data_IF_694497458553
#
_entry.id   IF_694497458553
#
_cell.length_a   1.000
_cell.length_b   1.000
_cell.length_c   1.000
_cell.angle_alpha   90.00
_cell.angle_beta   90.00
_cell.angle_gamma   90.00
#
_symmetry.space_group_name_H-M   'P 1'
#
loop_
_entity.id
_entity.type
_entity.pdbx_description
1 polymer ?
#
# COMPACT_ATOMS: atom_id res chain seq x y z
N UNK A 1 26.33 16.52 -1.75
CA UNK A 1 26.79 16.88 -3.38
C UNK A 1 27.85 18.02 -2.77
N UNK A 2 27.28 19.25 -2.44
CA UNK A 2 28.69 20.33 -2.38
C UNK A 2 29.81 19.76 -1.72
N UNK A 3 29.96 18.83 -0.74
CA UNK A 3 30.97 18.70 0.03
C UNK A 3 32.07 17.80 -0.60
N UNK A 4 31.75 16.97 -1.76
CA UNK A 4 32.21 15.95 -2.77
C UNK A 4 33.02 17.16 -3.64
N UNK A 5 32.14 17.92 -4.08
CA UNK A 5 32.70 19.43 -5.30
C UNK A 5 34.55 19.76 -4.44
N UNK A 6 33.69 20.04 -3.14
CA UNK A 6 34.95 21.14 -2.67
C UNK A 6 35.97 19.89 -2.28
N UNK A 7 36.08 18.80 -2.05
CA UNK A 7 36.92 17.59 -1.75
C UNK A 7 37.85 17.47 -3.29
N UNK A 8 36.64 17.61 -4.11
CA UNK A 8 37.19 17.10 -5.83
C UNK A 8 38.11 18.48 -6.16
N UNK A 9 37.95 19.74 -5.74
CA UNK A 9 38.59 20.96 -5.85
C UNK A 9 39.98 21.00 -5.30
N UNK A 10 39.64 20.65 -3.91
CA UNK A 10 41.09 20.65 -3.24
C UNK A 10 42.12 19.59 -3.97
N UNK A 11 41.27 18.41 -4.28
CA UNK A 11 42.45 17.44 -4.57
C UNK A 11 43.21 17.53 -5.76
N UNK A 12 42.25 17.91 -6.81
CA UNK A 12 42.45 18.36 -8.25
C UNK A 12 43.25 19.06 -8.52
N UNK A 13 43.40 20.69 -7.47
CA UNK A 13 44.08 21.69 -7.46
C UNK A 13 45.52 21.00 -6.83
N UNK A 14 45.94 20.43 -5.59
CA UNK A 14 46.93 19.72 -5.07
C UNK A 14 47.50 18.61 -6.33
N UNK A 15 46.88 18.16 -6.85
CA UNK A 15 47.35 17.35 -8.01
C UNK A 15 48.18 18.46 -9.36
N UNK A 16 47.14 19.00 -9.58
CA UNK A 16 47.35 20.32 -11.01
C UNK A 16 48.95 20.94 -10.18
N UNK A 17 49.12 21.41 -8.88
CA UNK A 17 50.40 22.28 -8.58
C UNK A 17 51.38 20.92 -7.74
N UNK A 18 51.38 20.10 -7.83
CA UNK A 18 52.11 18.94 -7.50
C UNK A 18 53.00 19.11 -8.70
N UNK A 19 51.75 18.04 -9.99
CA UNK A 19 52.76 17.72 -11.03
C UNK A 19 53.36 19.29 -11.93
N UNK A 20 52.35 20.10 -11.68
CA UNK A 20 53.56 21.85 -12.35
C UNK A 20 54.86 21.75 -11.67
N UNK A 21 54.98 21.74 -9.97
CA UNK A 21 55.85 21.87 -9.46
C UNK A 21 56.99 21.35 -9.99
N UNK A 22 56.70 20.07 -9.69
CA UNK A 22 57.38 18.63 -9.75
C UNK A 22 57.97 18.81 -11.24
N UNK A 23 57.33 19.10 -12.58
CA UNK A 23 57.79 18.97 -14.07
C UNK A 23 58.99 20.53 -14.23
N UNK A 24 59.04 21.46 -13.29
CA UNK A 24 59.97 22.79 -13.27
C UNK A 24 60.93 22.19 -12.02
N UNK A 25 61.10 21.51 -11.30
CA UNK A 25 61.76 20.85 -10.35
C UNK A 25 62.10 19.32 -10.18
N UNK A 26 62.26 18.36 -11.24
CA UNK A 26 62.40 17.29 -10.96
C UNK A 26 63.29 16.79 -9.69
N UNK A 27 63.88 16.97 -8.80
CA UNK A 27 64.90 16.79 -7.95
C UNK A 27 64.41 16.84 -7.08
N UNK A 28 63.29 17.58 -6.68
CA UNK A 28 62.51 18.08 -5.27
C UNK A 28 61.43 16.54 -5.14
N UNK A 29 61.60 15.71 -4.37
CA UNK A 29 60.74 14.41 -4.02
C UNK A 29 59.44 14.66 -3.76
N UNK A 30 59.26 15.90 -3.11
CA UNK A 30 57.72 16.47 -2.26
C UNK A 30 56.69 16.72 -3.34
N UNK A 31 56.85 17.53 -4.53
CA UNK A 31 55.76 18.13 -5.34
C UNK A 31 55.19 16.67 -5.82
N UNK A 32 56.34 15.62 -6.57
CA UNK A 32 55.56 14.59 -7.21
C UNK A 32 54.46 13.56 -5.98
N UNK A 33 55.47 13.46 -4.72
CA UNK A 33 54.47 12.53 -3.71
C UNK A 33 53.01 13.51 -4.02
N UNK A 34 52.86 14.56 -3.59
CA UNK A 34 52.04 15.48 -3.38
C UNK A 34 50.84 14.94 -4.18
N UNK A 35 51.43 15.07 -5.47
CA UNK A 35 50.68 15.07 -7.00
C UNK A 35 49.79 13.85 -6.66
N UNK A 36 50.68 12.26 -6.23
CA UNK A 36 50.31 11.07 -6.39
C UNK A 36 49.28 11.23 -4.92
N UNK A 37 49.53 11.66 -3.77
CA UNK A 37 48.74 11.56 -2.91
C UNK A 37 47.13 12.44 -3.57
N UNK A 38 47.08 13.19 -3.88
CA UNK A 38 45.90 14.12 -4.30
C UNK A 38 45.17 12.66 -5.44
N UNK A 39 45.39 12.69 -6.81
CA UNK A 39 45.20 11.50 -7.43
C UNK A 39 45.21 10.40 -6.87
N UNK A 40 45.15 9.84 -5.74
CA UNK A 40 44.60 8.79 -5.13
C UNK A 40 43.75 9.10 -4.37
N UNK A 41 43.85 10.46 -3.90
CA UNK A 41 42.52 10.79 -2.74
C UNK A 41 41.47 10.79 -3.34
N UNK A 42 41.45 11.86 -5.22
CA UNK A 42 40.38 12.10 -6.08
C UNK A 42 39.90 10.16 -6.13
N UNK A 43 40.52 9.25 -6.89
CA UNK A 43 40.07 7.86 -7.28
C UNK A 43 39.30 7.50 -5.58
N UNK A 44 39.77 7.76 -4.91
CA UNK A 44 39.09 7.04 -3.31
C UNK A 44 37.59 7.55 -3.06
N UNK A 45 37.39 9.13 -3.43
CA UNK A 45 36.37 9.86 -3.26
C UNK A 45 35.35 9.85 -3.97
N UNK A 46 36.37 8.98 -5.34
CA UNK A 46 34.95 8.79 -6.65
C UNK A 46 34.58 7.08 -6.36
N UNK A 47 35.28 6.30 -5.44
CA UNK A 47 35.01 4.97 -5.41
C UNK A 47 34.20 4.88 -4.57
N UNK A 48 34.39 6.14 -3.53
CA UNK A 48 33.09 6.16 -2.04
C UNK A 48 32.05 6.76 -2.44
N UNK A 49 32.07 7.64 -3.28
CA UNK A 49 31.11 8.95 -3.80
C UNK A 49 29.62 7.75 -3.65
N UNK A 50 29.61 6.93 -4.40
CA UNK A 50 28.06 5.63 -4.40
C UNK A 50 27.87 5.39 -3.22
N UNK A 51 28.77 5.27 -2.26
CA UNK A 51 28.56 4.32 -1.12
C UNK A 51 28.11 5.81 -0.19
N UNK A 52 28.76 7.19 0.01
CA UNK A 52 28.36 8.21 0.41
C UNK A 52 26.79 8.72 0.09
N UNK A 53 26.62 8.68 -1.29
CA UNK A 53 25.40 9.81 -1.54
C UNK A 53 23.98 8.22 -1.83
N UNK A 54 24.72 7.09 -1.54
CA UNK A 54 23.68 6.54 -1.37
C UNK A 54 22.28 6.92 -0.59
N UNK A 55 21.08 7.13 -0.59
CA UNK A 55 20.46 7.75 -0.19
C UNK A 55 19.43 6.46 0.35
N UNK A 56 18.74 6.62 1.27
CA UNK A 56 17.97 5.77 1.94
C UNK A 56 17.67 4.50 0.72
N UNK A 57 17.28 3.60 1.49
CA UNK A 57 16.47 2.39 0.43
C UNK A 57 15.31 2.29 0.44
N UNK A 58 14.89 2.70 -1.14
CA UNK A 58 13.47 3.18 -1.11
C UNK A 58 12.68 1.70 -0.98
N UNK A 59 13.06 0.78 -1.17
CA UNK A 59 12.56 -0.39 -1.89
C UNK A 59 12.72 -0.89 -0.24
N UNK A 60 13.32 -0.80 0.92
CA UNK A 60 13.38 -0.96 2.44
C UNK A 60 11.93 -0.33 2.56
N UNK A 61 12.21 0.59 2.38
CA UNK A 61 11.19 2.20 2.97
C UNK A 61 9.67 1.79 2.39
N UNK A 62 9.61 1.27 1.68
CA UNK A 62 8.06 1.18 0.57
C UNK A 62 7.87 -0.62 1.55
N UNK A 63 8.74 -1.49 1.58
CA UNK A 63 8.51 -2.25 2.76
C UNK A 63 8.19 -2.23 3.86
N UNK A 64 8.37 -1.27 4.93
CA UNK A 64 7.98 -1.16 6.13
C UNK A 64 6.61 -0.29 6.35
N UNK A 65 6.51 0.45 5.14
CA UNK A 65 4.94 1.33 4.56
C UNK A 65 3.92 -0.18 4.86
N UNK A 66 4.52 -1.54 3.87
CA UNK A 66 3.50 -2.42 3.38
C UNK A 66 3.58 -2.43 4.78
N UNK A 67 4.39 -3.05 5.77
CA UNK A 67 4.81 -3.60 6.91
C UNK A 67 3.88 -3.38 7.63
N UNK A 68 3.31 -1.85 8.16
CA UNK A 68 2.97 -1.22 9.13
C UNK A 68 1.61 -1.24 8.54
N UNK A 69 1.16 -1.05 7.81
CA UNK A 69 -0.44 -0.91 6.95
C UNK A 69 -1.16 -2.05 7.36
N UNK A 70 0.02 -3.33 6.72
CA UNK A 70 -1.00 -4.88 6.66
C UNK A 70 -1.47 -5.29 8.62
N UNK A 71 -0.12 -4.80 9.08
CA UNK A 71 -0.38 -5.33 10.54
C UNK A 71 -1.77 -4.58 11.31
N UNK A 72 -0.88 -3.25 10.86
CA UNK A 72 -2.60 -2.09 11.59
C UNK A 72 -3.51 -2.80 11.27
N UNK A 73 -3.91 -2.94 10.32
CA UNK A 73 -5.41 -3.51 9.23
C UNK A 73 -5.65 -4.86 10.05
N UNK A 74 -4.57 -6.29 9.97
CA UNK A 74 -4.65 -7.34 10.53
C UNK A 74 -4.69 -7.38 11.89
N UNK A 75 -4.55 -6.45 12.85
CA UNK A 75 -4.67 -6.34 14.32
C UNK A 75 -6.10 -6.03 14.59
N UNK A 76 -6.46 -5.00 13.62
CA UNK A 76 -7.80 -4.47 14.00
C UNK A 76 -9.14 -5.32 13.84
N UNK A 77 -8.91 -6.25 12.75
CA UNK A 77 -9.68 -7.34 12.16
C UNK A 77 -9.89 -8.56 13.20
N UNK A 78 -8.61 -8.66 13.57
CA UNK A 78 -8.65 -9.99 15.00
C UNK A 78 -8.93 -9.50 16.07
N UNK A 79 -9.35 -8.08 16.39
CA UNK A 79 -10.10 -7.69 17.61
C UNK A 79 -11.64 -8.37 17.47
N UNK A 80 -11.88 -8.15 16.03
CA UNK A 80 -13.44 -8.16 15.93
C UNK A 80 -14.26 -9.92 15.70
N UNK A 81 -12.67 -10.53 15.77
CA UNK A 81 -12.77 -12.25 15.63
C UNK A 81 -13.19 -13.04 16.99
N UNK A 82 -14.31 -13.44 17.54
CA UNK A 82 -14.15 -14.52 18.47
C UNK A 82 -13.49 -15.69 18.75
N UNK A 83 -12.45 -16.38 17.76
CA UNK A 83 -12.03 -17.27 18.63
C UNK A 83 -10.87 -17.21 17.22
N UNK A 84 -10.50 -18.47 16.49
CA UNK A 84 -9.41 -18.67 15.96
C UNK A 84 -9.84 -18.81 14.29
N UNK A 85 -10.00 -17.56 13.86
CA UNK A 85 -10.70 -17.33 12.59
C UNK A 85 -9.74 -17.32 11.13
N UNK A 86 -10.38 -17.96 10.30
CA UNK A 86 -9.87 -18.26 9.14
C UNK A 86 -9.88 -17.33 8.61
N UNK A 87 -9.33 -16.87 7.59
CA UNK A 87 -9.15 -16.10 6.53
C UNK A 87 -8.72 -16.13 5.40
N UNK A 88 -9.85 -15.55 4.65
CA UNK A 88 -9.54 -15.43 2.70
C UNK A 88 -8.98 -14.10 2.92
N UNK A 89 -7.75 -14.43 2.17
CA UNK A 89 -7.17 -13.07 1.16
C UNK A 89 -7.58 -13.25 -0.48
N UNK A 90 -7.83 -12.31 -1.17
CA UNK A 90 -8.32 -11.90 -1.87
C UNK A 90 -7.03 -10.91 -2.87
N UNK A 91 -6.08 -11.39 -3.86
CA UNK A 91 -5.15 -10.60 -4.55
C UNK A 91 -5.13 -10.52 -6.20
N UNK A 92 -4.29 -9.34 -6.42
CA UNK A 92 -4.34 -9.39 -8.07
C UNK A 92 -2.66 -9.58 -8.01
N UNK A 93 -2.23 -9.90 -7.70
CA UNK A 93 -0.55 -10.62 -7.69
C UNK A 93 -0.19 -11.03 -8.76
N UNK A 94 0.50 -11.49 -9.54
CA UNK A 94 1.23 -12.44 -10.98
C UNK A 94 1.64 -13.55 -9.94
N UNK A 95 1.46 -14.73 -9.93
CA UNK A 95 2.10 -15.05 -8.69
C UNK A 95 3.49 -16.18 -10.21
N UNK A 96 3.67 -16.24 -11.30
CA UNK A 96 4.22 -16.72 -12.08
C UNK A 96 5.33 -15.71 -12.12
N UNK A 97 5.39 -13.81 -11.76
CA UNK A 97 6.94 -13.23 -11.69
C UNK A 97 7.64 -13.34 -10.42
N UNK A 98 8.38 -13.93 -10.06
CA UNK A 98 9.52 -13.98 -9.14
C UNK A 98 8.98 -12.88 -8.16
N UNK A 99 9.31 -11.38 -8.39
CA UNK A 99 9.11 -9.75 -7.62
C UNK A 99 7.98 -9.84 -6.90
N UNK A 100 6.58 -10.02 -8.05
CA UNK A 100 5.26 -10.28 -7.59
C UNK A 100 5.23 -11.23 -6.74
N UNK A 101 5.32 -12.40 -6.58
CA UNK A 101 5.49 -13.46 -5.81
C UNK A 101 5.55 -12.79 -4.71
N UNK A 102 7.20 -12.16 -4.36
CA UNK A 102 7.65 -12.13 -3.42
C UNK A 102 7.21 -10.64 -2.62
N UNK A 103 6.45 -9.89 -3.24
CA UNK A 103 5.63 -9.15 -2.36
C UNK A 103 4.09 -9.77 -1.96
N UNK A 104 4.04 -10.46 -2.75
CA UNK A 104 2.89 -11.60 -2.30
C UNK A 104 3.06 -11.83 -1.03
N UNK A 105 4.26 -12.95 -0.78
CA UNK A 105 4.45 -13.54 0.39
C UNK A 105 4.95 -12.83 1.53
N UNK A 106 5.43 -11.58 1.52
CA UNK A 106 5.92 -10.28 2.39
C UNK A 106 4.59 -10.36 3.04
N UNK A 107 3.51 -9.78 1.91
CA UNK A 107 2.04 -9.32 2.29
C UNK A 107 1.73 -10.14 3.46
N UNK A 108 1.46 -11.23 3.05
CA UNK A 108 0.95 -12.52 3.93
C UNK A 108 1.67 -12.37 5.09
N UNK A 109 2.93 -12.45 5.17
CA UNK A 109 3.54 -12.52 6.23
C UNK A 109 3.39 -11.66 7.72
N UNK A 110 3.15 -10.33 6.57
CA UNK A 110 2.83 -9.37 7.78
C UNK A 110 1.38 -9.16 8.31
N UNK A 111 0.45 -9.56 7.38
CA UNK A 111 -1.20 -9.84 7.28
C UNK A 111 -0.63 -10.94 8.91
N UNK A 112 0.01 -12.44 8.67
CA UNK A 112 0.09 -12.96 9.79
C UNK A 112 0.62 -12.55 11.12
N UNK A 113 1.49 -11.99 10.89
CA UNK A 113 2.12 -11.13 12.59
C UNK A 113 1.26 -10.61 12.87
N UNK A 114 0.17 -9.86 12.05
CA UNK A 114 -0.65 -8.59 12.64
C UNK A 114 -1.91 -9.21 13.41
N UNK A 115 -2.33 -10.64 13.10
CA UNK A 115 -3.31 -10.95 13.05
C UNK A 115 -2.88 -12.40 14.61
N UNK A 116 -1.99 -12.28 14.90
CA UNK A 116 -1.34 -12.28 15.94
C UNK A 116 -1.25 -13.86 16.54
N UNK A 117 -1.88 -14.84 15.49
CA UNK A 117 -2.53 -16.32 15.98
C UNK A 117 -3.96 -15.94 16.61
N UNK A 118 -4.71 -15.39 16.30
CA UNK A 118 -6.20 -14.89 16.75
C UNK A 118 -7.06 -15.40 15.14
N UNK A 119 -6.44 -15.31 14.22
CA UNK A 119 -6.76 -15.49 12.94
C UNK A 119 -5.30 -16.15 11.57
N UNK A 120 -5.81 -17.04 11.01
CA UNK A 120 -4.84 -17.62 10.16
C UNK A 120 -5.48 -17.81 8.63
N UNK A 121 -4.24 -17.14 7.73
CA UNK A 121 -5.00 -17.10 6.45
C UNK A 121 -4.92 -18.94 6.35
N UNK A 122 -5.77 -19.20 5.57
CA UNK A 122 -6.47 -20.49 5.37
C UNK A 122 -6.59 -20.62 3.50
N UNK A 123 -6.96 -19.16 2.95
CA UNK A 123 -7.41 -19.56 1.66
C UNK A 123 -6.37 -18.36 0.84
N UNK A 124 -5.90 -18.39 -0.25
CA UNK A 124 -5.48 -17.79 -1.08
C UNK A 124 -5.99 -17.39 -2.81
N UNK A 125 -6.94 -16.55 -2.80
CA UNK A 125 -7.12 -16.31 -4.12
C UNK A 125 -7.08 -15.25 -5.22
N UNK A 126 -6.82 -15.87 -6.33
CA UNK A 126 -6.46 -14.69 -7.67
C UNK A 126 -7.61 -14.93 -8.35
N UNK A 127 -8.86 -13.89 -8.71
CA UNK A 127 -9.76 -13.97 -9.24
C UNK A 127 -9.24 -13.50 -10.36
N UNK A 128 -9.38 -14.87 -11.63
CA UNK A 128 -9.28 -14.47 -12.47
C UNK A 128 -9.84 -13.61 -13.61
N UNK A 129 -9.38 -12.32 -14.36
CA UNK A 129 -10.41 -11.59 -15.48
C UNK A 129 -11.33 -12.52 -16.24
N UNK A 130 -12.44 -12.11 -16.56
CA UNK A 130 -13.08 -12.40 -17.49
C UNK A 130 -12.67 -13.35 -18.78
N UNK A 131 -13.12 -14.19 -19.39
CA UNK A 131 -12.30 -14.80 -20.55
C UNK A 131 -12.04 -13.53 -21.87
N UNK A 132 -10.89 -13.21 -22.26
CA UNK A 132 -11.19 -12.63 -23.10
C UNK A 132 -12.35 -12.71 -24.77
N UNK A 133 -12.96 -11.66 -25.10
CA UNK A 133 -13.57 -11.67 -26.56
C UNK A 133 -12.62 -10.90 -27.00
N UNK A 134 -11.72 -11.50 -28.42
CA UNK A 134 -10.51 -10.96 -28.91
C UNK A 134 -10.54 -9.86 -29.60
N UNK A 135 -12.19 -8.96 -29.32
CA UNK A 135 -11.87 -8.03 -30.34
C UNK A 135 -12.68 -6.55 -29.65
N UNK A 136 -12.35 -6.50 -28.34
CA UNK A 136 -13.09 -5.22 -27.68
C UNK A 136 -11.26 -4.69 -26.73
N UNK A 137 -11.22 -3.53 -27.82
CA UNK A 137 -9.83 -3.27 -27.23
C UNK A 137 -9.94 -2.30 -25.71
N UNK A 138 -8.38 -2.64 -25.26
CA UNK A 138 -7.94 -2.15 -24.16
C UNK A 138 -8.67 -1.34 -22.92
N UNK A 139 -9.57 -1.98 -22.51
CA UNK A 139 -9.88 -1.91 -21.19
C UNK A 139 -9.25 -2.90 -20.40
N UNK A 140 -8.45 -2.27 -19.61
CA UNK A 140 -8.12 -3.33 -18.33
C UNK A 140 -9.49 -4.02 -17.61
N UNK A 141 -9.82 -5.19 -17.72
CA UNK A 141 -10.84 -5.62 -17.67
C UNK A 141 -10.55 -5.93 -15.77
N UNK A 142 -10.95 -5.07 -15.20
CA UNK A 142 -11.51 -5.49 -13.70
C UNK A 142 -12.19 -6.64 -13.18
N UNK A 143 -12.03 -7.57 -12.19
CA UNK A 143 -12.54 -8.39 -11.97
C UNK A 143 -14.36 -8.23 -11.39
N UNK A 144 -15.05 -8.33 -11.67
CA UNK A 144 -16.31 -7.75 -11.38
C UNK A 144 -16.77 -8.18 -10.30
N UNK A 145 -18.04 -8.14 -9.83
CA UNK A 145 -18.56 -7.85 -8.76
C UNK A 145 -19.33 -9.44 -8.68
N UNK A 146 -20.10 -10.21 -9.50
CA UNK A 146 -20.48 -11.02 -9.35
C UNK A 146 -18.97 -12.44 -9.29
N UNK A 147 -17.96 -12.30 -9.85
CA UNK A 147 -17.15 -12.83 -9.92
C UNK A 147 -16.12 -13.16 -8.70
N UNK A 148 -16.35 -11.73 -7.76
CA UNK A 148 -15.96 -11.71 -6.36
C UNK A 148 -17.15 -12.71 -5.57
N UNK A 149 -18.39 -12.51 -5.64
CA UNK A 149 -19.63 -12.86 -4.97
C UNK A 149 -19.38 -13.91 -4.65
N UNK A 150 -19.32 -15.22 -5.89
CA UNK A 150 -18.92 -16.40 -6.35
C UNK A 150 -17.66 -16.78 -5.47
N UNK A 151 -16.64 -15.96 -5.61
CA UNK A 151 -15.42 -16.05 -3.99
C UNK A 151 -15.36 -16.28 -2.78
N UNK A 152 -16.56 -15.42 -3.08
CA UNK A 152 -17.00 -15.39 -1.26
C UNK A 152 -18.06 -16.35 -0.51
N UNK A 153 -18.85 -16.65 -1.85
CA UNK A 153 -19.64 -17.78 -1.73
C UNK A 153 -19.34 -19.38 -1.66
N UNK A 154 -18.10 -19.62 -2.23
CA UNK A 154 -17.22 -20.71 -2.32
C UNK A 154 -16.21 -20.79 -1.21
N UNK A 155 -16.17 -19.42 -0.44
CA UNK A 155 -15.25 -19.84 0.94
C UNK A 155 -15.94 -18.91 2.31
N UNK A 156 -17.17 -19.50 2.42
CA UNK A 156 -17.80 -19.05 2.83
C UNK A 156 -17.96 -19.57 4.76
N UNK A 157 -17.33 -20.69 4.85
CA UNK A 157 -16.76 -20.73 5.92
C UNK A 157 -15.69 -19.86 6.79
N UNK A 158 -14.98 -18.53 6.09
CA UNK A 158 -14.42 -18.08 6.25
C UNK A 158 -14.79 -16.75 7.25
N UNK A 159 -14.22 -16.49 8.45
CA UNK A 159 -14.85 -15.66 9.29
C UNK A 159 -14.44 -14.40 8.84
N UNK A 160 -13.00 -14.12 8.21
CA UNK A 160 -12.11 -12.75 7.69
C UNK A 160 -11.79 -12.89 6.07
N UNK A 161 -12.07 -11.75 5.81
CA UNK A 161 -12.18 -11.51 4.33
C UNK A 161 -11.37 -10.54 4.10
N UNK A 162 -9.49 -10.51 3.60
CA UNK A 162 -9.05 -9.43 3.18
C UNK A 162 -8.26 -9.45 2.04
N UNK A 163 -8.75 -7.92 1.28
CA UNK A 163 -8.64 -7.49 -0.03
C UNK A 163 -7.52 -6.83 -0.20
N UNK A 164 -6.40 -7.46 -0.82
CA UNK A 164 -5.12 -6.77 -1.42
C UNK A 164 -5.29 -6.45 -2.33
N UNK A 165 -6.45 -6.46 -3.24
CA UNK A 165 -6.86 -6.20 -4.33
C UNK A 165 -7.71 -4.77 -3.90
N UNK A 166 -8.09 -3.73 -5.35
CA UNK A 166 -8.98 -3.03 -5.32
C UNK A 166 -10.60 -3.91 -5.57
N UNK A 167 -11.50 -2.99 -4.83
CA UNK A 167 -13.00 -3.35 -5.44
C UNK A 167 -13.40 -3.30 -6.75
N UNK A 168 -14.45 -3.95 -7.26
CA UNK A 168 -14.65 -3.53 -8.48
C UNK A 168 -14.82 -2.18 -8.61
N UNK A 169 -15.12 -1.36 -9.98
CA UNK A 169 -15.44 -0.11 -9.71
C UNK A 169 -16.70 0.29 -10.25
N UNK A 170 -17.66 1.02 -9.16
CA UNK A 170 -18.27 1.45 -9.22
C UNK A 170 -19.88 1.06 -8.54
N UNK A 171 -20.74 1.29 -7.83
CA UNK A 171 -21.82 1.01 -7.02
C UNK A 171 -22.45 -0.05 -7.94
N UNK A 172 -22.43 -0.24 -8.95
CA UNK A 172 -23.44 -1.41 -9.75
C UNK A 172 -23.21 -2.60 -9.63
N UNK A 173 -21.45 -2.92 -9.30
CA UNK A 173 -20.63 -4.05 -9.11
C UNK A 173 -20.73 -4.31 -7.91
N UNK A 174 -20.67 -3.19 -7.34
CA UNK A 174 -20.62 -3.59 -5.57
C UNK A 174 -22.21 -4.52 -5.33
N UNK A 175 -23.27 -3.92 -5.66
CA UNK A 175 -24.51 -4.20 -5.33
C UNK A 175 -24.54 -5.91 -5.73
N UNK A 176 -24.01 -6.19 -7.14
CA UNK A 176 -23.67 -7.35 -6.98
C UNK A 176 -23.25 -8.66 -6.09
N UNK A 177 -22.69 -7.79 -5.23
CA UNK A 177 -21.70 -8.74 -3.89
C UNK A 177 -22.80 -8.35 -2.65
N UNK A 178 -23.49 -9.57 -2.07
CA UNK A 178 -24.24 -9.38 -0.91
C UNK A 178 -23.88 -8.49 0.34
N UNK A 179 -22.24 -8.81 0.33
CA UNK A 179 -21.45 -8.44 1.22
C UNK A 179 -21.87 -6.73 1.20
N UNK A 180 -21.95 -6.02 -0.18
CA UNK A 180 -22.37 -4.49 -0.24
C UNK A 180 -23.79 -4.51 -0.54
N UNK A 181 -25.01 -4.98 -0.02
CA UNK A 181 -26.40 -4.68 -0.16
C UNK A 181 -26.76 -4.30 0.74
N UNK A 182 -27.69 -2.84 0.65
CA UNK A 182 -27.94 -2.06 1.07
C UNK A 182 -29.36 -2.07 1.65
N UNK A 183 -29.92 -2.10 2.57
CA UNK A 183 -31.45 -2.64 2.93
C UNK A 183 -32.15 -1.13 2.27
N UNK A 184 -33.03 -1.40 1.94
CA UNK A 184 -34.22 -0.35 1.66
C UNK A 184 -34.35 1.23 2.59
N UNK A 185 -34.22 2.08 2.21
CA UNK A 185 -34.58 3.15 3.26
C UNK A 185 -36.10 2.67 3.04
N UNK A 186 -36.94 3.55 4.81
CA UNK A 186 -38.35 3.39 5.26
C UNK A 186 -39.26 4.29 4.21
N UNK A 187 -38.77 4.66 3.74
CA UNK A 187 -39.43 5.47 2.50
C UNK A 187 -39.81 5.31 1.02
N UNK A 188 -38.72 3.93 1.61
CA UNK A 188 -38.61 3.48 -0.26
C UNK A 188 -39.78 1.72 0.31
N UNK A 189 -39.85 1.43 1.11
CA UNK A 189 -40.95 -0.02 1.61
C UNK A 189 -41.93 -0.17 1.16
N UNK A 190 -42.73 1.23 0.07
CA UNK A 190 -43.88 0.59 -0.73
C UNK A 190 -43.63 0.84 -1.92
N UNK A 191 -42.77 1.09 -2.83
CA UNK A 191 -42.26 1.21 -3.49
C UNK A 191 -41.67 0.15 -4.69
N UNK A 192 -40.64 -1.15 -3.83
CA UNK A 192 -40.30 -2.12 -4.15
C UNK A 192 -40.80 -3.66 -4.04
N UNK A 193 -41.32 -4.07 -5.14
CA UNK A 193 -42.03 -5.06 -5.27
C UNK A 193 -41.14 -6.55 -4.94
N UNK A 194 -39.68 -6.40 -4.77
CA UNK A 194 -38.99 -7.08 -4.92
C UNK A 194 -38.86 -7.52 -3.25
N UNK A 195 -38.56 -9.21 -2.88
CA UNK A 195 -38.41 -10.03 -2.27
C UNK A 195 -37.10 -9.89 -2.20
N UNK A 196 -36.69 -8.69 -1.00
CA UNK A 196 -35.57 -8.76 -0.35
C UNK A 196 -35.50 -10.09 0.40
N UNK A 197 -33.91 -10.49 -0.15
CA UNK A 197 -33.34 -12.15 0.53
C UNK A 197 -33.21 -12.05 1.97
N UNK A 198 -34.06 -12.98 2.58
CA UNK A 198 -33.47 -12.55 4.05
C UNK A 198 -31.98 -12.86 4.49
N UNK A 199 -31.50 -11.94 4.86
CA UNK A 199 -30.48 -11.75 4.79
C UNK A 199 -29.87 -11.80 6.38
N UNK A 200 -28.96 -13.15 6.59
CA UNK A 200 -28.54 -13.25 8.03
C UNK A 200 -27.26 -12.50 7.98
N UNK A 201 -27.13 -11.63 8.78
CA UNK A 201 -25.73 -10.03 9.40
C UNK A 201 -25.56 -10.71 9.90
N UNK A 202 -25.38 -12.13 10.82
CA UNK A 202 -24.59 -13.09 11.75
C UNK A 202 -23.38 -14.31 11.13
N UNK A 203 -24.02 -14.17 9.70
CA UNK A 203 -23.35 -15.09 8.64
C UNK A 203 -21.74 -14.12 7.70
N UNK A 204 -22.05 -12.94 7.94
CA UNK A 204 -20.92 -12.11 7.34
C UNK A 204 -19.73 -12.54 7.73
N UNK A 205 -18.59 -12.45 6.59
CA UNK A 205 -17.53 -12.29 7.67
C UNK A 205 -16.84 -10.57 7.97
N UNK A 206 -15.73 -10.76 8.63
CA UNK A 206 -15.37 -9.56 9.14
C UNK A 206 -14.68 -9.55 7.94
N UNK A 207 -14.45 -7.72 7.20
CA UNK A 207 -14.17 -7.32 5.47
C UNK A 207 -12.97 -6.64 6.07
N UNK A 208 -12.22 -6.35 5.60
CA UNK A 208 -10.78 -5.43 5.53
C UNK A 208 -10.05 -5.21 4.32
N UNK A 209 -9.81 -4.03 3.39
CA UNK A 209 -9.58 -3.71 2.89
C UNK A 209 -8.19 -2.87 2.82
N UNK A 210 -6.81 -3.50 2.19
CA UNK A 210 -5.79 -3.26 2.43
C UNK A 210 -5.31 -1.75 1.03
N UNK A 211 -6.16 -1.81 0.41
CA UNK A 211 -5.61 -0.80 -0.62
C UNK A 211 -6.24 0.34 -0.40
N UNK A 212 -5.34 1.69 -0.38
CA UNK A 212 -5.60 2.93 -0.13
C UNK A 212 -6.53 3.85 -1.13
N UNK A 213 -6.85 3.23 -2.16
CA UNK A 213 -7.21 4.20 -3.33
C UNK A 213 -8.44 4.12 -3.41
N UNK A 214 -9.58 3.62 -2.83
CA UNK A 214 -11.25 3.27 -2.98
C UNK A 214 -12.08 3.12 -2.03
N UNK A 215 -11.61 4.00 -0.33
CA UNK A 215 -12.25 4.35 0.54
C UNK A 215 -13.82 5.57 0.22
N UNK A 216 -13.52 6.22 -1.52
CA UNK A 216 -14.22 7.23 -1.57
C UNK A 216 -15.59 7.28 -1.37
N UNK A 217 -16.19 6.12 -2.24
CA UNK A 217 -17.49 5.73 -1.89
C UNK A 217 -17.95 4.65 -0.80
N UNK A 218 -16.98 4.59 -0.17
CA UNK A 218 -17.73 3.31 0.94
C UNK A 218 -17.90 4.21 2.23
N UNK A 219 -17.97 5.07 2.36
CA UNK A 219 -18.82 5.46 3.58
C UNK A 219 -20.05 5.15 4.60
N UNK A 220 -20.62 4.70 3.49
CA UNK A 220 -21.88 4.15 3.86
C UNK A 220 -21.81 2.35 4.36
N UNK A 221 -21.24 1.76 3.63
CA UNK A 221 -20.76 -0.08 3.92
C UNK A 221 -20.19 0.11 5.47
N UNK A 222 -18.71 1.16 5.61
CA UNK A 222 -18.20 0.99 6.54
C UNK A 222 -19.28 1.50 7.97
N UNK A 223 -19.94 2.43 8.13
CA UNK A 223 -20.97 2.82 8.85
C UNK A 223 -21.67 1.77 9.24
N UNK A 224 -22.14 0.82 8.31
CA UNK A 224 -23.13 -0.48 8.11
C UNK A 224 -22.64 -1.57 9.40
N UNK A 225 -20.89 -1.51 9.38
CA UNK A 225 -20.25 -2.66 9.43
C UNK A 225 -20.23 -3.74 8.33
N UNK A 226 -20.72 -3.53 7.34
CA UNK A 226 -20.08 -4.26 5.85
C UNK A 226 -18.60 -4.25 5.14
N UNK A 227 -18.11 -3.10 5.86
CA UNK A 227 -16.66 -3.27 5.67
C UNK A 227 -15.88 -2.75 7.23
N UNK A 228 -15.41 -3.91 7.94
CA UNK A 228 -15.05 -3.54 9.08
C UNK A 228 -14.11 -2.35 9.63
N UNK A 229 -12.96 -2.78 8.91
CA UNK A 229 -11.62 -1.90 8.26
C UNK A 229 -11.16 -1.88 7.07
N UNK A 230 -11.09 -0.57 6.45
CA UNK A 230 -10.40 -0.13 5.40
C UNK A 230 -8.75 0.87 5.59
N UNK A 231 -7.96 0.72 4.98
CA UNK A 231 -6.37 1.30 4.84
C UNK A 231 -7.04 2.72 4.08
N UNK A 232 -6.70 3.67 3.77
CA UNK A 232 -6.35 4.94 3.04
C UNK A 232 -5.45 5.32 3.40
N UNK A 233 -5.00 6.52 1.75
CA UNK A 233 -4.07 7.41 2.16
C UNK A 233 -4.25 9.19 3.19
N UNK A 234 -3.62 9.58 3.52
CA UNK A 234 -3.79 10.54 4.79
C UNK A 234 -3.79 11.69 4.07
N UNK A 235 -4.63 12.10 3.55
CA UNK A 235 -5.13 13.11 2.61
C UNK A 235 -3.95 14.59 3.51
N UNK A 236 -3.88 14.58 4.84
CA UNK A 236 -3.42 15.68 5.06
C UNK A 236 -1.58 15.85 4.95
N UNK A 237 -1.19 14.17 4.46
CA UNK A 237 0.03 14.74 4.78
C UNK A 237 0.74 14.45 3.11
N UNK A 238 1.88 14.99 3.47
CA UNK A 238 2.72 15.18 1.85
C UNK A 238 3.55 14.04 1.52
N UNK A 239 3.19 13.38 0.83
CA UNK A 239 4.11 11.98 0.58
C UNK A 239 5.03 11.55 -0.56
N UNK A 240 5.42 13.44 -1.34
CA UNK A 240 6.48 13.95 -2.20
C UNK A 240 7.51 13.73 -1.74
N UNK A 241 7.93 13.93 -0.34
CA UNK A 241 9.31 13.54 0.24
C UNK A 241 9.04 12.08 0.90
N UNK A 242 9.85 10.93 0.00
CA UNK A 242 9.78 10.14 0.58
C UNK A 242 11.21 9.64 1.19
N UNK A 243 12.07 10.89 1.12
CA UNK A 243 13.39 10.93 1.86
C UNK A 243 13.56 11.14 3.78
N UNK A 244 12.72 10.81 4.37
CA UNK A 244 12.45 11.48 5.59
C UNK A 244 12.01 9.85 6.14
N UNK A 245 12.35 8.88 6.33
CA UNK A 245 11.53 7.51 7.26
C UNK A 245 11.50 8.10 8.62
N UNK A 246 10.33 7.44 9.67
CA UNK A 246 10.83 7.80 10.60
C UNK A 246 12.05 7.07 11.56
N UNK A 247 12.62 7.67 12.01
CA UNK A 247 13.70 7.68 12.78
C UNK A 247 13.61 5.91 13.85
N UNK A 248 12.59 5.86 14.02
CA UNK A 248 11.99 4.66 15.03
C UNK A 248 11.96 3.38 14.15
N UNK A 249 11.69 2.55 15.34
CA UNK A 249 11.66 1.10 14.11
C UNK A 249 9.85 0.58 14.99
N UNK A 250 9.13 1.83 15.33
CA UNK A 250 7.38 1.46 16.06
C UNK A 250 7.26 1.55 14.24
N UNK A 251 5.53 0.40 14.14
CA UNK A 251 5.14 0.55 13.25
C UNK A 251 4.43 1.87 13.11
N UNK A 252 3.56 2.19 14.41
CA UNK A 252 2.70 3.28 14.34
C UNK A 252 3.17 4.58 13.84
N UNK A 253 4.62 5.01 14.35
CA UNK A 253 5.25 6.00 13.53
C UNK A 253 4.72 5.62 11.75
N UNK A 254 5.53 4.69 11.62
CA UNK A 254 6.07 4.55 10.10
C UNK A 254 4.25 4.47 9.69
N UNK A 255 2.84 3.89 9.84
CA UNK A 255 1.71 3.84 9.52
C UNK A 255 0.96 5.45 9.77
N UNK A 256 1.47 6.03 10.56
CA UNK A 256 0.32 7.33 11.07
C UNK A 256 1.58 8.69 9.94
N UNK A 257 2.60 8.29 9.54
CA UNK A 257 3.20 9.29 8.51
C UNK A 257 2.48 8.87 6.93
N UNK A 258 1.53 8.25 6.71
CA UNK A 258 1.06 7.65 5.08
C UNK A 258 -0.56 7.47 5.39
N UNK A 259 -1.02 6.88 6.35
CA UNK A 259 -2.48 5.84 6.31
C UNK A 259 -3.54 6.38 7.06
N UNK A 260 -4.61 6.23 7.04
CA UNK A 260 -5.39 6.01 7.95
C UNK A 260 -6.01 4.70 7.78
N UNK A 261 -6.54 4.38 9.22
CA UNK A 261 -7.24 3.29 9.53
C UNK A 261 -8.96 3.56 9.75
N UNK A 262 -9.75 3.03 8.87
CA UNK A 262 -10.92 3.80 9.00
C UNK A 262 -11.93 2.73 9.30
N UNK A 263 -12.76 2.65 10.06
CA UNK A 263 -13.67 1.92 10.85
C UNK A 263 -14.92 2.66 11.31
N UNK A 264 -16.11 1.54 11.46
CA UNK A 264 -17.60 2.42 11.86
C UNK A 264 -16.80 2.86 13.25
N UNK A 265 -16.37 3.36 13.72
CA UNK A 265 -16.09 3.86 14.79
C UNK A 265 -15.23 5.46 15.11
N UNK A 266 -14.95 5.68 13.48
CA UNK A 266 -13.81 6.91 13.32
C UNK A 266 -14.36 7.36 11.54
N UNK A 267 -15.28 6.74 11.18
CA UNK A 267 -15.37 7.26 10.01
C UNK A 267 -16.32 8.54 9.44
N UNK A 268 -16.97 8.96 10.74
CA UNK A 268 -17.38 10.56 10.58
C UNK A 268 -16.69 11.22 11.39
N UNK A 269 -15.64 10.95 12.19
CA UNK A 269 -14.83 12.32 12.30
C UNK A 269 -13.81 12.03 11.33
N UNK A 270 -13.40 11.20 10.61
CA UNK A 270 -12.23 10.98 9.62
C UNK A 270 -12.57 12.29 8.43
N UNK A 271 -13.78 11.68 8.35
CA UNK A 271 -14.62 12.76 6.93
C UNK A 271 -14.56 13.88 7.78
N UNK A 272 -15.13 14.51 8.73
CA UNK A 272 -14.72 15.81 8.92
C UNK A 272 -13.44 16.44 8.78
N UNK A 273 -12.75 15.71 9.63
CA UNK A 273 -11.68 16.10 9.34
C UNK A 273 -10.59 16.19 8.20
N UNK A 274 -10.95 14.96 7.32
CA UNK A 274 -10.73 15.52 5.60
C UNK A 274 -11.50 15.08 4.52
N UNK A 275 -12.28 16.81 4.85
CA UNK A 275 -13.13 16.98 3.75
C UNK A 275 -12.94 16.51 2.34
N UNK A 276 -12.04 15.80 1.68
CA UNK A 276 -12.14 15.39 0.48
C UNK A 276 -11.81 13.76 0.54
N UNK A 277 -12.01 12.75 1.86
CA UNK A 277 -11.94 11.24 2.00
C UNK A 277 -12.66 10.67 1.37
N UNK A 278 -14.03 10.73 1.96
CA UNK A 278 -15.74 10.86 1.20
C UNK A 278 -15.98 11.42 0.23
N UNK A 279 -16.68 10.67 -1.12
CA UNK A 279 -17.53 11.55 -1.96
C UNK A 279 -18.95 10.85 -1.92
N UNK A 280 -19.77 12.16 -1.96
CA UNK A 280 -21.04 11.52 -1.84
C UNK A 280 -21.43 10.98 -3.42
N UNK A 281 -22.03 9.84 -3.64
CA UNK A 281 -22.51 10.11 -4.82
C UNK A 281 -22.99 10.57 -5.35
N UNK A 282 -22.95 10.75 -6.89
CA UNK A 282 -24.09 11.99 -7.46
C UNK A 282 -25.53 11.25 -7.69
N UNK A 283 -26.57 11.76 -7.21
CA UNK A 283 -27.77 10.95 -7.71
C UNK A 283 -28.18 10.54 -9.25
N UNK A 284 -28.41 9.40 -9.61
CA UNK A 284 -28.46 9.50 -10.91
C UNK A 284 -29.20 10.32 -11.35
N UNK A 285 -28.46 10.49 -12.76
CA UNK A 285 -29.25 11.71 -13.17
C UNK A 285 -30.66 11.13 -14.23
N UNK A 286 -31.98 11.87 -13.34
CA UNK A 286 -32.87 11.10 -14.17
C UNK A 286 -32.97 11.30 -15.86
N UNK A 287 -33.37 10.52 -16.69
CA UNK A 287 -33.50 9.87 -17.84
C UNK A 287 -34.93 10.31 -18.32
#
# INVERSE_FOLDING_TARGET
MATLLVLYLIFGSGMIWGYTKSKKDPRKPIPKLMSIICAVAVVMVAILSPLINAGPDRVAIEDQYRNSRLQKLAADLASQVTGPGKVLVIHSYDVNNERSNQHLQRSLAYLQKGFAGKANIEKLINPAPPSKNPDEMEMMEEVTGEQLQAVLESNADCDVVVFLSSLPYGREQLKAMEIFHMPPKEADKGYVEDSYPEFDEAKLPVVGLSVSSSVRELKSFIKMGRIDSAISWNPSKDFTQVTNPPASEDLNEWFDQRYLLINASNVDALDGQHGNLFVEPKPPKKK
#
